data_IF_566961228771
#
_entry.id   IF_566961228771
#
_cell.length_a   1.000
_cell.length_b   1.000
_cell.length_c   1.000
_cell.angle_alpha   90.00
_cell.angle_beta   90.00
_cell.angle_gamma   90.00
#
_symmetry.space_group_name_H-M   'P 1'
#
loop_
_entity.id
_entity.type
_entity.pdbx_description
1 polymer ?
#
# COMPACT_ATOMS: atom_id res chain seq x y z
N UNK A 1 -18.57 -10.14 -0.03
CA UNK A 1 -20.01 -10.35 -0.76
C UNK A 1 -21.22 -10.40 0.00
N UNK A 2 -21.44 -10.36 1.51
CA UNK A 2 -22.15 -10.09 2.15
C UNK A 2 -22.47 -8.25 2.35
N UNK A 3 -21.24 -7.14 1.61
CA UNK A 3 -21.40 -6.30 1.96
C UNK A 3 -21.75 -5.19 0.70
N UNK A 4 -21.82 -6.58 -0.32
CA UNK A 4 -21.78 -6.40 -1.97
C UNK A 4 -20.87 -4.96 -2.52
N UNK A 5 -19.55 -5.72 -2.04
CA UNK A 5 -18.15 -5.26 -2.34
C UNK A 5 -17.81 -5.70 -3.52
N UNK A 6 -16.99 -4.63 -4.58
CA UNK A 6 -16.46 -5.13 -5.65
C UNK A 6 -15.67 -6.59 -5.64
N UNK A 7 -16.29 -7.79 -6.86
CA UNK A 7 -15.72 -9.07 -6.99
C UNK A 7 -14.69 -8.96 -7.16
N UNK A 8 -14.05 -7.68 -8.12
CA UNK A 8 -12.61 -7.96 -8.82
C UNK A 8 -11.90 -7.45 -8.07
N UNK A 9 -11.93 -6.90 -7.11
CA UNK A 9 -11.34 -5.62 -6.36
C UNK A 9 -10.96 -6.57 -4.71
N UNK A 10 -11.68 -7.32 -4.65
CA UNK A 10 -12.02 -8.88 -4.14
C UNK A 10 -11.07 -9.66 -3.92
N UNK A 11 -11.00 -10.40 -4.95
CA UNK A 11 -10.73 -11.90 -5.87
C UNK A 11 -8.79 -10.80 -6.05
N UNK A 12 -8.38 -9.59 -6.15
CA UNK A 12 -7.07 -9.28 -6.02
C UNK A 12 -6.57 -8.91 -5.03
N UNK A 13 -7.18 -9.32 -4.07
CA UNK A 13 -6.77 -9.29 -2.51
C UNK A 13 -6.68 -8.15 -1.58
N UNK A 14 -7.15 -7.02 -2.32
CA UNK A 14 -6.57 -5.42 -2.28
C UNK A 14 -7.40 -4.86 -0.64
N UNK A 15 -8.56 -5.57 -0.27
CA UNK A 15 -9.32 -5.38 0.77
C UNK A 15 -8.59 -6.25 1.86
N UNK A 16 -8.01 -7.41 1.71
CA UNK A 16 -7.72 -8.50 2.37
C UNK A 16 -6.17 -8.13 3.08
N UNK A 17 -5.60 -7.70 2.51
CA UNK A 17 -4.29 -7.58 2.54
C UNK A 17 -3.60 -6.80 4.52
N UNK A 18 -4.74 -5.49 4.66
CA UNK A 18 -4.65 -5.14 5.81
C UNK A 18 -4.97 -5.88 6.64
N UNK A 19 -5.96 -6.88 6.17
CA UNK A 19 -6.37 -7.74 7.60
C UNK A 19 -5.45 -8.92 7.50
N UNK A 20 -4.54 -9.23 6.78
CA UNK A 20 -4.06 -10.30 6.76
C UNK A 20 -2.67 -9.79 7.65
N UNK A 21 -2.49 -8.34 7.49
CA UNK A 21 -1.25 -8.13 8.54
C UNK A 21 -1.83 -7.63 9.64
N UNK A 22 -2.87 -7.40 10.08
CA UNK A 22 -3.58 -7.01 11.78
C UNK A 22 -3.60 -8.58 12.17
N UNK A 23 -4.10 -9.62 11.37
CA UNK A 23 -3.86 -11.31 11.91
C UNK A 23 -2.25 -11.44 12.07
N UNK A 24 -1.19 -11.43 11.31
CA UNK A 24 -0.12 -11.40 11.78
C UNK A 24 0.62 -10.73 12.95
N UNK A 25 0.13 -9.74 12.80
CA UNK A 25 0.97 -8.79 14.51
C UNK A 25 0.12 -9.31 15.41
N UNK A 26 -1.21 -9.72 15.63
CA UNK A 26 -1.82 -10.17 16.62
C UNK A 26 -1.36 -11.41 16.83
N UNK A 27 -1.15 -12.37 15.98
CA UNK A 27 -0.69 -13.55 16.18
C UNK A 27 0.66 -13.73 16.25
N UNK A 28 1.49 -12.68 16.63
CA UNK A 28 3.11 -12.75 16.98
C UNK A 28 2.90 -12.28 18.01
N UNK A 29 2.29 -11.86 18.63
CA UNK A 29 2.37 -10.85 20.58
C UNK A 29 1.11 -11.74 21.06
N UNK A 30 0.12 -12.40 20.73
CA UNK A 30 -0.68 -13.57 21.47
C UNK A 30 -0.44 -14.78 21.39
N UNK A 31 -0.75 -15.63 22.31
CA UNK A 31 -0.79 -17.26 22.40
C UNK A 31 -1.89 -17.66 21.55
N UNK A 32 -1.32 -18.74 21.00
CA UNK A 32 -2.52 -19.26 20.25
C UNK A 32 -3.53 -20.04 20.88
N UNK A 33 -4.67 -19.85 20.53
CA UNK A 33 -6.14 -20.62 21.09
C UNK A 33 -7.51 -19.82 20.21
N UNK A 34 -8.55 -20.21 21.08
CA UNK A 34 -9.53 -19.86 20.27
C UNK A 34 -9.81 -18.55 20.70
N UNK A 35 -9.52 -18.10 21.77
CA UNK A 35 -10.07 -16.55 21.83
C UNK A 35 -9.26 -15.53 20.69
N UNK A 36 -7.81 -15.85 20.98
CA UNK A 36 -7.18 -15.33 19.60
C UNK A 36 -7.89 -15.39 18.15
N UNK A 37 -8.21 -16.42 17.69
CA UNK A 37 -9.01 -16.66 16.54
C UNK A 37 -10.41 -15.66 16.62
N UNK A 38 -10.78 -15.40 17.66
CA UNK A 38 -11.90 -14.68 17.71
C UNK A 38 -11.86 -13.04 17.65
N UNK A 39 -10.73 -12.85 18.30
CA UNK A 39 -10.38 -10.77 18.37
C UNK A 39 -9.09 -11.50 16.98
N UNK A 40 -8.25 -12.34 16.22
CA UNK A 40 -8.27 -12.11 14.70
C UNK A 40 -9.72 -11.45 13.96
N UNK A 41 -10.47 -12.63 13.75
CA UNK A 41 -11.70 -12.25 13.04
C UNK A 41 -12.73 -10.80 13.77
N UNK A 42 -12.49 -10.56 14.83
CA UNK A 42 -12.89 -9.16 14.64
C UNK A 42 -11.69 -8.10 14.41
N UNK A 43 -10.74 -7.89 14.42
CA UNK A 43 -9.29 -7.24 13.88
C UNK A 43 -9.51 -6.97 12.34
N UNK A 44 -9.95 -8.02 11.54
CA UNK A 44 -9.86 -8.48 10.06
C UNK A 44 -10.89 -8.12 9.79
N UNK A 45 -12.30 -7.69 10.09
CA UNK A 45 -13.50 -7.15 10.12
C UNK A 45 -13.43 -5.94 10.16
N UNK A 46 -12.92 -5.18 11.48
CA UNK A 46 -12.39 -3.92 11.73
C UNK A 46 -11.37 -3.26 10.55
N UNK A 47 -10.94 -3.98 9.95
CA UNK A 47 -9.67 -3.70 9.21
C UNK A 47 -10.73 -3.16 7.98
N UNK A 48 -11.46 -4.25 7.15
CA UNK A 48 -12.08 -4.57 6.40
C UNK A 48 -12.40 -2.98 6.00
N UNK A 49 -13.35 -2.55 7.13
CA UNK A 49 -14.65 -1.45 7.63
C UNK A 49 -13.71 -0.22 7.14
N UNK A 50 -12.58 -0.24 8.18
CA UNK A 50 -11.44 1.04 7.82
C UNK A 50 -10.72 1.17 6.64
N UNK A 51 -10.43 -0.14 5.70
CA UNK A 51 -9.83 0.03 4.19
C UNK A 51 -11.14 0.70 3.33
N UNK A 52 -12.01 0.30 3.56
CA UNK A 52 -13.30 0.74 2.43
C UNK A 52 -13.43 1.85 2.76
N UNK A 53 -13.49 2.52 3.94
CA UNK A 53 -13.70 4.12 4.55
C UNK A 53 -12.89 4.73 4.12
N UNK A 54 -11.19 4.45 4.26
CA UNK A 54 -10.51 5.02 3.55
C UNK A 54 -10.08 5.03 2.15
N UNK A 55 -11.04 4.37 1.45
CA UNK A 55 -10.79 4.38 -0.25
C UNK A 55 -11.92 5.68 -0.47
N UNK A 56 -12.70 5.29 0.17
CA UNK A 56 -13.76 6.63 -0.24
C UNK A 56 -13.20 8.07 0.23
N UNK A 57 -12.66 7.65 1.52
CA UNK A 57 -11.91 9.16 2.05
C UNK A 57 -10.64 9.74 1.10
N UNK A 58 -9.57 9.31 0.98
CA UNK A 58 -8.21 9.42 0.47
C UNK A 58 -8.42 9.23 -1.18
N UNK A 59 -9.34 7.44 -1.91
CA UNK A 59 -9.35 8.18 -3.17
C UNK A 59 -10.06 9.21 -3.61
N UNK A 60 -10.72 9.93 -3.09
CA UNK A 60 -11.34 11.57 -3.83
C UNK A 60 -9.59 12.27 -4.08
N UNK A 61 -8.83 12.20 -3.32
CA UNK A 61 -7.41 12.98 -4.20
C UNK A 61 -6.83 11.93 -5.04
N UNK A 62 -6.97 10.65 -5.51
CA UNK A 62 -6.43 10.00 -6.35
C UNK A 62 -5.24 9.38 -5.32
N UNK A 63 -5.18 9.93 -4.25
CA UNK A 63 -4.19 9.18 -3.23
C UNK A 63 -4.62 6.95 -3.22
N UNK A 64 -3.76 6.78 -2.71
CA UNK A 64 -3.40 5.16 -2.02
C UNK A 64 -3.98 5.66 -0.54
N UNK A 65 -4.45 4.35 -0.06
CA UNK A 65 -4.53 4.99 1.46
C UNK A 65 -3.71 3.95 2.21
N UNK A 66 -2.89 3.36 1.15
CA UNK A 66 -1.72 2.44 1.82
C UNK A 66 -1.73 1.41 2.60
N UNK A 67 -1.19 1.39 3.94
CA UNK A 67 -1.52 0.24 5.15
C UNK A 67 -1.93 0.91 6.51
N UNK A 68 -2.74 2.11 5.92
CA UNK A 68 -3.30 2.98 7.26
C UNK A 68 -4.51 2.26 7.70
N UNK A 69 -5.79 1.39 7.07
CA UNK A 69 -6.36 0.67 7.50
C UNK A 69 -5.66 0.04 8.76
N UNK A 70 -4.70 -0.85 8.32
CA UNK A 70 -3.91 -2.09 9.01
C UNK A 70 -3.51 -0.90 10.60
N UNK A 71 -2.41 0.14 10.24
CA UNK A 71 -2.59 0.99 11.12
C UNK A 71 -3.09 1.13 12.64
N UNK A 72 -4.30 1.28 12.03
CA UNK A 72 -5.24 2.30 12.73
C UNK A 72 -5.80 1.07 13.49
N UNK A 73 -6.51 -0.37 12.66
CA UNK A 73 -6.96 -1.57 13.52
C UNK A 73 -5.70 -1.94 14.54
N UNK A 74 -4.57 -2.15 14.31
CA UNK A 74 -3.60 -2.97 15.01
C UNK A 74 -3.24 -1.96 16.41
N UNK A 75 -3.31 -0.96 16.30
CA UNK A 75 -3.52 0.04 17.28
C UNK A 75 -4.91 0.26 18.46
N UNK A 76 -6.05 0.01 17.25
CA UNK A 76 -7.16 -0.20 18.29
C UNK A 76 -7.19 -1.45 19.02
N UNK A 77 -6.82 -2.75 18.43
CA UNK A 77 -6.81 -3.76 18.59
C UNK A 77 -5.58 -4.24 19.78
N UNK A 78 -4.50 -3.65 19.61
CA UNK A 78 -3.34 -3.53 20.83
C UNK A 78 -3.72 -2.93 22.41
N UNK A 79 -4.25 -1.64 22.15
CA UNK A 79 -5.25 -1.04 22.98
C UNK A 79 -6.08 -1.70 23.87
N UNK A 80 -7.08 -2.03 23.13
CA UNK A 80 -8.30 -2.99 23.22
C UNK A 80 -7.99 -4.44 24.22
N UNK A 81 -6.83 -5.03 24.13
CA UNK A 81 -6.77 -6.49 24.45
C UNK A 81 -5.45 -6.25 25.73
N UNK A 82 -5.24 -4.73 25.68
CA UNK A 82 -4.84 -4.70 27.24
C UNK A 82 -5.23 -4.76 28.27
N UNK A 83 -6.71 -4.72 28.32
CA UNK A 83 -7.81 -4.99 29.17
C UNK A 83 -8.35 -6.74 29.06
N UNK A 84 -7.75 -7.23 28.32
CA UNK A 84 -8.21 -8.60 28.07
C UNK A 84 -7.34 -9.77 28.77
N UNK A 85 -8.01 -10.01 29.91
CA UNK A 85 -6.87 -10.72 31.16
C UNK A 85 -7.41 -11.85 30.57
N UNK A 86 -7.98 -12.85 29.70
CA UNK A 86 -7.75 -14.37 29.20
C UNK A 86 -6.99 -14.17 28.24
N UNK A 87 -6.41 -13.48 27.58
CA UNK A 87 -5.72 -13.15 26.57
C UNK A 87 -4.60 -13.15 26.47
N UNK A 88 -3.30 -14.82 26.70
CA UNK A 88 -2.34 -14.83 26.84
C UNK A 88 -1.29 -14.19 26.13
N UNK A 89 0.03 -13.47 26.44
CA UNK A 89 0.68 -12.78 25.90
C UNK A 89 1.88 -13.61 25.09
N UNK A 90 2.12 -13.83 23.71
CA UNK A 90 3.38 -14.73 23.39
C UNK A 90 4.78 -14.30 24.04
N UNK A 91 5.05 -15.52 24.92
CA UNK A 91 7.24 -15.69 24.99
C UNK A 91 7.35 -15.79 23.58
N UNK A 92 6.49 -16.23 22.31
CA UNK A 92 7.94 -16.39 21.46
C UNK A 92 8.78 -15.53 20.91
N UNK A 93 10.06 -16.24 20.43
CA UNK A 93 11.29 -15.36 20.79
C UNK A 93 12.33 -15.65 22.12
N UNK A 94 11.69 -15.56 23.09
CA UNK A 94 12.20 -16.23 24.60
C UNK A 94 12.48 -17.43 24.31
N UNK A 95 11.35 -18.47 24.23
CA UNK A 95 11.29 -19.47 23.97
C UNK A 95 11.31 -20.71 22.56
N UNK A 96 12.04 -19.84 21.77
CA UNK A 96 12.31 -20.28 19.83
C UNK A 96 12.89 -21.38 20.36
N UNK A 97 13.81 -21.59 20.92
CA UNK A 97 14.26 -23.05 20.94
C UNK A 97 13.19 -24.34 20.75
N UNK A 98 12.84 -23.94 22.18
CA UNK A 98 12.11 -24.75 22.98
C UNK A 98 10.69 -25.26 21.84
N UNK A 99 10.31 -24.77 20.81
CA UNK A 99 9.18 -24.53 20.06
C UNK A 99 9.70 -25.20 19.11
N UNK A 100 11.09 -25.06 18.69
CA UNK A 100 11.74 -25.56 17.48
C UNK A 100 12.38 -26.81 17.95
N UNK A 101 12.51 -26.79 18.81
CA UNK A 101 12.95 -28.51 19.63
C UNK A 101 11.44 -29.46 19.79
N UNK A 102 10.69 -28.94 19.85
CA UNK A 102 9.21 -30.23 20.27
C UNK A 102 9.52 -30.02 18.61
N UNK A 103 8.97 -29.43 17.32
CA UNK A 103 8.81 -29.66 16.35
C UNK A 103 9.96 -30.13 15.36
N UNK A 104 10.99 -30.22 15.68
CA UNK A 104 12.38 -31.02 14.63
C UNK A 104 13.00 -31.24 15.57
N UNK A 105 13.19 -31.51 16.66
CA UNK A 105 14.37 -32.32 17.41
C UNK A 105 15.72 -31.13 17.29
N UNK A 106 16.48 -31.91 17.95
CA UNK A 106 18.09 -31.04 17.74
C UNK A 106 18.81 -30.57 16.42
N UNK A 107 17.53 -31.18 15.46
CA UNK A 107 18.01 -31.05 13.94
C UNK A 107 17.28 -29.47 13.46
N UNK A 108 16.25 -29.27 14.10
CA UNK A 108 15.65 -28.15 13.60
C UNK A 108 16.45 -26.99 14.53
N UNK A 109 17.13 -27.38 15.64
CA UNK A 109 17.78 -26.11 16.74
C UNK A 109 19.09 -26.30 15.90
N UNK A 110 19.56 -27.20 15.32
CA UNK A 110 21.05 -26.97 14.77
C UNK A 110 20.85 -26.22 13.51
N UNK A 111 20.00 -26.74 12.52
CA UNK A 111 19.53 -25.54 11.38
C UNK A 111 19.31 -24.40 11.77
N UNK A 112 18.64 -23.62 12.76
CA UNK A 112 18.16 -22.70 12.91
C UNK A 112 19.73 -21.62 13.57
N UNK A 113 20.65 -22.28 14.43
CA UNK A 113 22.17 -21.75 14.93
C UNK A 113 22.58 -21.71 13.81
N UNK A 114 22.89 -22.71 12.91
CA UNK A 114 23.93 -22.69 12.08
C UNK A 114 23.55 -21.38 11.02
N UNK A 115 22.06 -21.32 10.63
CA UNK A 115 21.51 -20.25 10.28
C UNK A 115 21.86 -18.46 10.83
N UNK A 116 21.50 -19.00 11.88
CA UNK A 116 21.85 -17.56 12.57
C UNK A 116 23.64 -17.08 12.54
N UNK A 117 24.11 -17.79 13.36
CA UNK A 117 25.88 -17.73 12.86
C UNK A 117 26.44 -17.88 11.60
N UNK A 118 25.65 -17.63 10.34
CA UNK A 118 26.59 -17.41 9.48
C UNK A 118 27.14 -15.96 9.36
N UNK A 119 28.37 -16.04 9.06
CA UNK A 119 28.93 -14.94 8.95
C UNK A 119 28.91 -13.70 7.50
N UNK A 120 27.55 -13.34 7.83
CA UNK A 120 27.62 -12.57 6.61
C UNK A 120 28.12 -11.02 6.85
N UNK A 121 27.90 -9.86 6.34
CA UNK A 121 27.91 -8.37 6.49
C UNK A 121 26.69 -8.09 7.50
N UNK A 122 27.29 -7.27 8.38
CA UNK A 122 25.90 -7.02 9.45
C UNK A 122 24.98 -5.89 8.68
N UNK A 123 25.37 -4.87 7.60
CA UNK A 123 24.28 -4.61 6.77
C UNK A 123 23.33 -5.07 6.00
N UNK A 124 23.78 -6.30 5.48
CA UNK A 124 23.33 -7.45 4.95
C UNK A 124 22.11 -8.38 5.90
N UNK A 125 22.69 -8.42 6.82
CA UNK A 125 21.80 -9.01 7.94
C UNK A 125 20.84 -8.37 8.37
N UNK A 126 20.84 -7.10 8.46
CA UNK A 126 19.96 -5.80 8.92
C UNK A 126 18.94 -5.93 7.93
N UNK A 127 19.19 -5.99 6.77
CA UNK A 127 18.68 -5.23 5.52
C UNK A 127 17.51 -7.10 5.33
N UNK A 128 18.01 -7.95 5.30
CA UNK A 128 17.86 -9.26 4.84
C UNK A 128 16.55 -9.39 6.43
N UNK A 129 16.43 -9.20 7.74
CA UNK A 129 15.65 -8.90 8.41
C UNK A 129 14.10 -7.88 8.62
N UNK A 130 14.79 -6.91 8.10
CA UNK A 130 14.40 -5.70 7.38
C UNK A 130 12.95 -6.15 6.13
N UNK A 131 13.52 -7.03 5.32
CA UNK A 131 12.48 -7.89 4.47
C UNK A 131 11.69 -8.61 5.28
N UNK A 132 11.88 -9.68 6.03
CA UNK A 132 11.07 -10.67 6.88
C UNK A 132 10.33 -9.85 7.56
N UNK A 133 10.46 -8.58 8.62
CA UNK A 133 9.91 -7.68 9.12
C UNK A 133 8.00 -7.27 8.49
N UNK A 134 8.09 -6.91 6.89
CA UNK A 134 7.37 -6.52 6.37
C UNK A 134 6.12 -7.81 6.60
N UNK A 135 6.18 -9.23 6.88
CA UNK A 135 5.40 -9.84 7.12
C UNK A 135 5.47 -10.34 8.96
N UNK A 136 5.95 -9.51 9.51
CA UNK A 136 6.29 -10.04 10.77
C UNK A 136 7.23 -11.54 11.24
N UNK A 137 8.01 -11.50 10.50
CA UNK A 137 9.28 -12.52 10.19
C UNK A 137 11.01 -12.01 10.80
N UNK A 138 10.57 -11.92 11.70
CA UNK A 138 12.23 -11.05 12.30
C UNK A 138 13.52 -12.14 12.39
N UNK A 139 13.96 -13.09 11.03
CA UNK A 139 14.76 -14.02 10.58
C UNK A 139 15.47 -13.60 9.06
N UNK A 140 16.28 -14.38 8.98
CA UNK A 140 17.50 -14.05 7.81
C UNK A 140 16.81 -14.93 6.94
N UNK A 141 15.92 -16.47 6.97
CA UNK A 141 15.61 -16.93 6.10
C UNK A 141 13.93 -16.00 5.61
N UNK A 142 13.18 -15.80 6.12
CA UNK A 142 12.29 -15.23 5.64
C UNK A 142 12.51 -13.91 4.50
N UNK A 143 13.75 -13.49 5.31
CA UNK A 143 14.35 -12.38 4.43
C UNK A 143 14.61 -12.91 2.83
N UNK A 144 15.41 -13.64 2.67
CA UNK A 144 15.86 -14.50 2.06
C UNK A 144 14.56 -14.84 0.54
N UNK A 145 13.89 -15.47 1.54
CA UNK A 145 12.55 -16.15 0.40
C UNK A 145 11.95 -14.90 0.06
N UNK A 146 11.94 -13.71 0.44
CA UNK A 146 11.23 -12.44 0.55
C UNK A 146 11.93 -11.70 -0.91
N UNK A 147 13.36 -11.72 -0.61
CA UNK A 147 14.21 -11.45 -1.41
C UNK A 147 13.84 -11.86 -2.88
N UNK A 148 14.07 -13.67 -2.72
CA UNK A 148 14.31 -13.96 -4.07
C UNK A 148 12.77 -14.17 -4.91
N UNK A 149 11.86 -13.91 -3.92
CA UNK A 149 10.29 -13.32 -4.07
C UNK A 149 10.45 -12.32 -4.96
N UNK A 150 10.47 -10.91 -4.73
CA UNK A 150 10.57 -9.79 -4.51
C UNK A 150 11.33 -9.58 -6.67
N UNK A 151 12.75 -10.61 -6.55
CA UNK A 151 13.91 -10.69 -7.83
C UNK A 151 12.74 -10.89 -8.56
N UNK A 152 12.33 -12.23 -8.23
CA UNK A 152 11.71 -12.98 -9.57
C UNK A 152 10.62 -12.13 -9.83
N UNK A 153 9.52 -11.59 -9.16
CA UNK A 153 8.25 -10.98 -9.21
C UNK A 153 8.82 -9.72 -9.81
N UNK A 154 9.77 -8.64 -9.68
CA UNK A 154 10.01 -7.44 -10.49
C UNK A 154 11.87 -7.22 -9.80
N UNK A 155 12.84 -6.79 -11.17
CA UNK A 155 13.76 -6.80 -10.91
C UNK A 155 14.06 -5.37 -10.16
N UNK A 156 13.42 -4.23 -10.72
CA UNK A 156 13.09 -2.87 -10.58
C UNK A 156 13.16 -2.58 -8.69
N UNK A 157 12.05 -3.61 -8.18
CA UNK A 157 11.73 -3.71 -6.97
C UNK A 157 12.82 -4.20 -6.22
N UNK A 158 13.29 -4.78 -6.38
CA UNK A 158 14.21 -5.89 -5.53
C UNK A 158 15.80 -4.51 -5.60
N UNK A 159 16.19 -3.81 -6.63
CA UNK A 159 17.28 -2.85 -6.91
C UNK A 159 16.61 -1.74 -6.11
N UNK A 160 15.29 -1.50 -5.88
CA UNK A 160 14.90 -0.43 -5.51
C UNK A 160 15.38 -0.79 -3.60
N UNK A 161 14.63 -1.83 -3.13
CA UNK A 161 14.86 -2.44 -2.05
C UNK A 161 16.24 -1.93 -1.27
N UNK A 162 17.16 -2.44 -2.66
CA UNK A 162 18.65 -2.20 -1.78
C UNK A 162 18.72 -1.02 -1.38
N UNK A 163 18.22 -0.38 -2.60
CA UNK A 163 18.91 0.89 -2.59
C UNK A 163 17.73 2.32 -1.90
N UNK A 164 16.67 1.54 -1.38
CA UNK A 164 16.41 2.54 -0.26
C UNK A 164 17.07 2.52 1.11
N UNK A 165 17.22 0.86 1.24
CA UNK A 165 17.80 0.28 2.95
C UNK A 165 19.06 0.98 2.67
N UNK A 166 19.99 0.60 1.91
CA UNK A 166 21.44 1.18 1.93
C UNK A 166 21.50 2.99 1.92
N UNK A 167 20.74 3.47 1.29
CA UNK A 167 20.69 4.99 1.33
C UNK A 167 20.44 5.67 2.66
N UNK A 168 19.23 4.82 3.72
CA UNK A 168 19.02 4.82 4.89
C UNK A 168 19.73 4.72 6.15
N UNK A 169 20.63 3.47 5.86
CA UNK A 169 21.73 3.23 6.59
C UNK A 169 23.14 3.45 6.35
N UNK A 170 23.22 4.39 5.51
CA UNK A 170 24.39 5.21 4.89
C UNK A 170 24.04 6.50 5.74
N UNK A 171 22.85 7.32 5.60
CA UNK A 171 22.20 8.55 6.30
C UNK A 171 22.46 7.98 8.23
N UNK A 172 22.23 7.13 8.22
CA UNK A 172 22.38 6.55 10.02
C UNK A 172 24.14 6.88 10.16
N UNK A 173 24.55 6.64 9.68
CA UNK A 173 26.30 6.24 9.77
C UNK A 173 26.59 7.55 9.85
N UNK A 174 26.44 8.62 8.44
CA UNK A 174 26.72 9.86 8.18
C UNK A 174 26.09 10.72 9.36
N UNK A 175 25.03 10.53 9.98
CA UNK A 175 24.43 11.46 11.20
C UNK A 175 24.74 11.20 12.55
N UNK A 176 25.57 9.94 12.88
CA UNK A 176 26.10 9.50 13.73
C UNK A 176 24.88 8.97 15.08
N UNK A 177 23.89 8.41 13.82
CA UNK A 177 22.22 7.84 14.60
C UNK A 177 22.61 6.65 15.25
N UNK A 178 22.33 5.94 16.26
CA UNK A 178 22.35 4.62 16.73
C UNK A 178 22.25 3.10 15.89
N UNK A 179 22.33 2.95 14.64
CA UNK A 179 22.12 2.00 13.90
C UNK A 179 21.94 0.79 14.12
N UNK A 180 22.00 0.19 15.66
CA UNK A 180 21.12 -0.40 16.16
C UNK A 180 19.43 -0.46 16.32
N UNK A 181 19.04 0.74 16.11
CA UNK A 181 17.79 1.27 16.22
C UNK A 181 17.10 0.26 14.80
N UNK A 182 17.67 0.13 13.71
CA UNK A 182 17.34 -0.45 12.70
C UNK A 182 17.13 -1.44 12.98
N UNK A 183 18.23 -2.36 13.71
CA UNK A 183 18.12 -4.10 14.18
C UNK A 183 16.99 -4.46 15.12
N UNK A 184 16.90 -3.73 16.30
CA UNK A 184 16.27 -4.10 17.52
C UNK A 184 14.55 -3.65 16.85
N UNK A 185 14.30 -2.38 16.68
CA UNK A 185 13.11 -1.92 15.94
C UNK A 185 12.49 -2.92 14.72
N UNK A 186 13.44 -3.18 14.19
CA UNK A 186 12.72 -3.76 12.60
C UNK A 186 12.54 -2.87 11.66
N UNK A 187 12.40 -1.33 11.93
CA UNK A 187 12.06 -0.52 10.76
C UNK A 187 12.45 -0.32 9.57
N UNK A 188 13.83 -0.65 9.66
CA UNK A 188 14.38 -0.93 8.20
C UNK A 188 13.40 -1.48 6.60
N UNK A 189 12.49 -1.92 6.84
CA UNK A 189 11.42 -2.23 6.16
C UNK A 189 10.34 -1.10 5.76
N UNK A 190 10.77 0.42 6.26
CA UNK A 190 9.67 1.47 5.90
C UNK A 190 10.74 2.24 4.53
N UNK A 191 12.30 1.66 4.69
CA UNK A 191 13.35 2.65 3.97
C UNK A 191 12.63 1.60 2.49
N UNK A 192 12.37 0.34 2.58
CA UNK A 192 12.34 -0.53 1.41
C UNK A 192 11.28 -0.03 0.85
N UNK A 193 10.30 -0.34 1.86
CA UNK A 193 8.66 -0.33 1.40
C UNK A 193 8.74 1.34 0.40
N UNK A 194 8.86 2.75 1.06
CA UNK A 194 8.68 3.96 0.91
C UNK A 194 9.91 3.76 -0.87
N UNK A 195 10.91 3.21 -1.54
CA UNK A 195 11.93 3.41 -2.32
C UNK A 195 11.08 2.59 -2.91
N UNK A 196 10.27 1.17 -3.01
CA UNK A 196 9.74 0.91 -4.22
C UNK A 196 8.01 1.53 -4.58
N UNK A 197 7.83 2.22 -3.52
CA UNK A 197 6.43 3.01 -3.80
C UNK A 197 6.67 3.98 -5.10
N UNK A 198 8.14 4.60 -4.15
CA UNK A 198 7.90 6.00 -5.19
C UNK A 198 9.19 5.88 -6.13
N UNK A 199 9.62 4.84 -6.40
CA UNK A 199 10.82 4.49 -7.22
C UNK A 199 10.28 3.95 -8.81
N UNK A 200 8.69 3.11 -8.53
CA UNK A 200 8.55 2.50 -9.47
C UNK A 200 6.91 1.65 -9.29
N UNK A 201 6.27 1.24 -8.27
CA UNK A 201 5.24 1.62 -8.25
C UNK A 201 4.25 2.46 -8.28
N UNK A 202 4.36 3.87 -7.73
CA UNK A 202 3.58 4.96 -7.96
C UNK A 202 3.97 5.81 -9.06
N UNK A 203 4.92 5.60 -9.12
CA UNK A 203 5.87 6.82 -10.07
C UNK A 203 6.69 5.38 -10.85
N UNK A 204 6.48 5.92 -12.35
CA UNK A 204 7.36 5.12 -13.61
C UNK A 204 8.76 5.20 -13.60
N UNK A 205 9.29 4.07 -13.20
CA UNK A 205 10.73 4.28 -13.20
C UNK A 205 11.38 4.84 -13.88
N UNK A 206 12.35 5.57 -13.26
CA UNK A 206 13.44 6.83 -14.16
C UNK A 206 14.49 7.32 -13.41
N UNK A 207 15.50 8.01 -13.84
CA UNK A 207 16.60 8.23 -13.20
C UNK A 207 16.17 9.42 -12.30
N UNK A 208 15.04 10.01 -12.52
CA UNK A 208 14.48 11.36 -11.99
C UNK A 208 13.79 10.09 -10.41
N UNK A 209 13.22 9.31 -11.02
CA UNK A 209 12.33 8.65 -9.68
C UNK A 209 13.54 7.96 -8.38
N UNK A 210 14.35 7.18 -8.78
CA UNK A 210 15.66 6.70 -8.11
C UNK A 210 16.37 7.88 -7.30
N UNK A 211 16.66 9.18 -7.56
CA UNK A 211 17.26 10.15 -7.43
C UNK A 211 16.07 11.02 -6.26
N UNK A 212 14.66 10.89 -6.44
CA UNK A 212 14.13 10.97 -5.25
C UNK A 212 13.73 10.09 -4.47
N UNK A 213 14.01 8.80 -4.52
CA UNK A 213 13.99 7.89 -3.51
C UNK A 213 15.37 8.30 -2.58
N UNK A 214 16.48 8.79 -3.24
CA UNK A 214 17.69 8.79 -2.28
C UNK A 214 17.29 10.14 -1.88
N UNK A 215 16.64 11.15 -2.13
CA UNK A 215 16.44 12.53 -1.10
C UNK A 215 15.00 12.38 -0.56
N UNK A 216 14.42 11.50 -0.67
CA UNK A 216 13.40 10.90 0.72
C UNK A 216 13.60 9.82 1.26
N UNK A 217 14.46 9.06 1.28
CA UNK A 217 14.97 8.12 2.24
C UNK A 217 15.16 8.84 3.89
N UNK A 218 16.39 9.67 3.59
CA UNK A 218 16.48 10.36 4.82
C UNK A 218 15.31 11.21 5.60
N UNK A 219 14.44 11.83 4.98
CA UNK A 219 13.15 12.29 5.35
C UNK A 219 12.08 11.18 6.21
N UNK A 220 12.27 10.12 5.46
CA UNK A 220 11.77 8.62 6.02
C UNK A 220 12.44 8.45 7.67
N UNK A 221 13.72 8.56 7.53
CA UNK A 221 14.71 8.05 8.62
C UNK A 221 13.89 9.25 9.99
N UNK A 222 14.11 10.68 9.25
CA UNK A 222 13.72 11.61 10.74
C UNK A 222 12.03 11.59 11.02
N UNK A 223 11.49 11.29 10.14
CA UNK A 223 10.41 10.76 10.74
C UNK A 223 9.84 9.86 11.60
N UNK A 224 10.82 8.99 11.13
CA UNK A 224 11.28 7.31 11.82
C UNK A 224 11.51 7.38 13.34
N UNK A 225 12.29 8.49 13.79
CA UNK A 225 13.60 8.63 14.85
C UNK A 225 12.40 9.78 15.53
N UNK A 226 11.49 10.54 15.00
CA UNK A 226 10.89 11.11 15.54
C UNK A 226 9.55 10.59 16.36
N UNK A 227 8.85 9.81 15.32
CA UNK A 227 7.52 8.95 15.50
C UNK A 227 7.84 8.06 16.62
N UNK A 228 9.06 7.24 16.54
CA UNK A 228 9.55 6.10 17.40
C UNK A 228 9.68 7.01 19.42
N UNK A 229 9.80 8.15 19.12
CA UNK A 229 10.16 9.03 20.45
C UNK A 229 8.85 9.22 20.91
N UNK A 230 7.75 9.55 20.10
CA UNK A 230 6.08 9.84 20.14
C UNK A 230 5.03 9.00 20.91
N UNK A 231 5.72 7.84 19.76
CA UNK A 231 4.83 6.54 20.26
C UNK A 231 5.26 5.06 21.11
N UNK A 232 6.39 6.02 21.70
CA UNK A 232 7.04 5.01 22.33
C UNK A 232 6.36 5.56 24.02
N UNK A 233 5.71 6.79 24.13
CA UNK A 233 4.83 7.32 24.93
C UNK A 233 3.74 6.93 25.43
N UNK A 234 3.57 6.01 24.16
CA UNK A 234 2.15 5.50 24.05
C UNK A 234 2.16 3.70 24.36
N UNK A 235 3.34 3.60 24.45
CA UNK A 235 3.06 1.96 24.48
C UNK A 235 3.10 1.50 23.08
N UNK A 236 2.98 1.98 21.98
CA UNK A 236 2.36 2.02 20.53
C UNK A 236 3.43 1.41 19.55
N UNK A 237 3.59 0.66 18.73
CA UNK A 237 4.81 0.42 17.92
C UNK A 237 4.58 0.92 16.34
N UNK A 238 5.87 2.09 16.20
CA UNK A 238 5.24 2.67 14.73
C UNK A 238 4.53 2.37 13.34
N UNK A 239 4.76 0.75 13.59
CA UNK A 239 5.24 -0.02 12.04
C UNK A 239 5.55 0.55 10.95
N UNK A 240 4.39 0.53 9.96
CA UNK A 240 4.66 1.77 8.39
C UNK A 240 4.49 2.83 8.58
N UNK A 241 4.56 3.60 9.68
CA UNK A 241 3.36 4.93 9.68
C UNK A 241 4.81 6.00 9.37
N UNK A 242 5.81 5.51 9.25
CA UNK A 242 6.70 6.95 8.30
C UNK A 242 6.56 6.92 6.77
N UNK A 243 6.69 5.29 6.45
CA UNK A 243 6.19 4.73 5.07
C UNK A 243 5.13 6.09 4.42
N UNK A 244 4.16 5.42 5.54
CA UNK A 244 2.91 5.88 4.89
C UNK A 244 3.02 7.40 4.41
N UNK A 245 3.11 8.44 6.02
CA UNK A 245 3.46 9.67 5.70
C UNK A 245 4.12 10.11 4.75
N UNK A 246 5.14 9.87 4.32
CA UNK A 246 6.21 10.17 3.19
C UNK A 246 5.63 9.81 1.79
N UNK A 247 5.36 9.03 1.75
CA UNK A 247 4.69 8.58 0.14
C UNK A 247 3.72 9.33 0.08
N UNK A 248 3.33 9.35 0.73
CA UNK A 248 1.08 10.57 0.80
C UNK A 248 1.42 11.76 0.65
N UNK A 249 2.61 12.18 1.57
CA UNK A 249 2.90 13.70 1.38
C UNK A 249 3.62 13.72 -0.06
N UNK A 250 4.90 12.72 -0.39
CA UNK A 250 5.12 13.40 -2.46
C UNK A 250 3.99 13.23 -3.04
N UNK A 251 3.41 12.00 -3.06
CA UNK A 251 2.16 12.22 -4.10
C UNK A 251 1.48 13.15 -4.27
N UNK A 252 0.92 13.57 -2.67
CA UNK A 252 -0.22 14.71 -2.72
C UNK A 252 0.67 15.76 -3.74
N UNK A 253 2.00 16.33 -2.99
CA UNK A 253 2.73 17.36 -3.36
C UNK A 253 2.59 17.69 -4.46
N UNK A 254 2.75 15.92 -5.75
CA UNK A 254 2.80 15.89 -6.81
C UNK A 254 1.54 16.72 -7.34
N UNK A 255 0.68 16.59 -6.92
CA UNK A 255 -0.81 16.79 -7.96
C UNK A 255 -0.88 18.53 -7.61
N UNK A 256 0.32 19.78 -7.00
CA UNK A 256 -0.15 21.10 -6.81
C UNK A 256 0.93 21.30 -8.37
N UNK A 257 1.63 20.35 -9.29
CA UNK A 257 2.81 20.39 -10.21
C UNK A 257 1.83 21.31 -11.60
N UNK A 258 1.69 22.43 -11.53
CA UNK A 258 1.38 23.46 -12.32
C UNK A 258 2.09 22.73 -13.79
N UNK A 259 3.27 22.15 -13.93
CA UNK A 259 3.73 21.73 -15.40
C UNK A 259 3.96 20.29 -14.75
N UNK A 260 3.57 19.92 -15.31
CA UNK A 260 3.58 17.75 -15.19
C UNK A 260 5.12 17.09 -15.86
N UNK A 261 6.26 16.58 -15.29
CA UNK A 261 7.39 16.72 -15.77
C UNK A 261 7.06 15.24 -16.62
N UNK A 262 7.29 14.87 -17.95
CA UNK A 262 7.31 13.80 -18.32
C UNK A 262 8.72 12.72 -17.79
N UNK A 263 9.77 13.34 -16.82
CA UNK A 263 10.47 12.68 -16.33
C UNK A 263 10.20 12.27 -15.14
N UNK A 264 9.10 12.19 -14.12
CA UNK A 264 8.51 11.82 -13.27
C UNK A 264 7.10 11.78 -13.04
N UNK A 265 7.20 10.78 -13.91
CA UNK A 265 5.20 10.88 -14.29
C UNK A 265 5.13 9.49 -13.23
N UNK A 266 3.45 9.84 -12.73
CA UNK A 266 3.03 8.95 -12.04
C UNK A 266 2.41 8.02 -12.50
N UNK A 267 1.97 6.94 -12.01
CA UNK A 267 1.33 5.52 -12.71
C UNK A 267 -0.06 5.69 -12.65
N UNK A 268 -0.87 5.38 -13.26
CA UNK A 268 -2.43 5.47 -13.88
C UNK A 268 -2.87 4.21 -12.98
N UNK A 269 -2.41 3.13 -13.19
CA UNK A 269 -2.83 1.82 -12.67
C UNK A 269 -1.90 1.29 -11.86
N UNK A 270 -2.41 1.42 -10.62
CA UNK A 270 -1.90 1.16 -9.50
C UNK A 270 -1.80 -0.44 -9.09
N UNK A 271 -1.34 -1.35 -9.98
CA UNK A 271 -1.82 -2.66 -9.81
C UNK A 271 -0.56 -3.51 -10.66
N UNK A 272 0.35 -2.66 -11.06
CA UNK A 272 1.01 -3.47 -12.15
C UNK A 272 2.62 -3.40 -11.58
N UNK A 273 3.59 -4.28 -11.57
CA UNK A 273 5.00 -4.51 -11.69
C UNK A 273 5.59 -3.13 -11.83
N UNK A 274 6.87 -2.53 -11.71
CA UNK A 274 7.86 -1.25 -12.11
C UNK A 274 7.80 -1.19 -13.31
N UNK A 275 7.96 -3.20 -13.82
CA UNK A 275 8.37 -3.28 -15.17
C UNK A 275 7.39 -2.86 -16.32
N UNK A 276 6.11 -3.51 -15.96
CA UNK A 276 5.03 -2.97 -16.80
C UNK A 276 4.64 -1.94 -16.53
N UNK A 277 4.74 -1.08 -15.56
CA UNK A 277 4.70 0.57 -15.49
C UNK A 277 5.39 1.32 -16.79
N UNK A 278 6.78 0.97 -16.91
CA UNK A 278 7.78 1.31 -17.42
C UNK A 278 7.51 1.13 -19.25
N UNK A 279 7.11 -0.02 -19.26
CA UNK A 279 6.54 -0.55 -20.49
C UNK A 279 5.34 0.10 -20.82
N UNK A 280 4.68 0.45 -20.60
CA UNK A 280 3.20 0.47 -20.72
C UNK A 280 3.69 2.24 -21.07
N UNK A 281 3.91 3.04 -19.90
CA UNK A 281 4.32 4.69 -20.26
C UNK A 281 5.26 4.48 -21.57
N UNK A 282 6.43 3.36 -21.85
CA UNK A 282 7.07 4.01 -23.03
C UNK A 282 6.05 3.39 -24.33
N UNK A 283 5.54 2.67 -23.94
CA UNK A 283 4.52 1.85 -25.22
C UNK A 283 3.28 3.27 -25.82
N UNK A 284 2.50 3.76 -24.64
CA UNK A 284 1.58 5.18 -24.55
C UNK A 284 2.80 6.49 -25.28
N UNK A 285 3.91 6.74 -24.44
CA UNK A 285 4.72 7.91 -25.49
C UNK A 285 4.73 7.23 -26.91
N UNK A 286 5.23 6.17 -27.14
CA UNK A 286 5.45 5.76 -28.63
C UNK A 286 4.06 6.17 -29.48
N UNK A 287 3.57 5.51 -29.25
CA UNK A 287 2.06 5.50 -30.28
C UNK A 287 1.38 6.96 -30.16
N UNK A 288 1.28 7.72 -29.16
CA UNK A 288 1.14 9.30 -28.92
C UNK A 288 1.80 10.64 -29.09
N UNK A 289 3.25 10.03 -29.97
CA UNK A 289 4.05 11.47 -30.28
C UNK A 289 3.88 12.09 -31.12
N UNK A 290 2.65 12.34 -31.54
CA UNK A 290 2.26 13.17 -32.88
C UNK A 290 0.57 13.57 -32.29
N UNK A 291 0.50 13.53 -31.44
CA UNK A 291 -0.61 13.97 -30.93
C UNK A 291 -0.04 15.03 -29.58
N UNK A 292 -0.24 16.04 -29.72
CA UNK A 292 -0.87 16.98 -28.54
C UNK A 292 -1.96 16.74 -27.34
N UNK A 293 -1.56 15.58 -26.46
CA UNK A 293 -2.99 15.44 -26.05
C UNK A 293 -2.62 16.18 -24.23
N UNK A 294 -3.75 16.38 -23.91
CA UNK A 294 -3.84 16.72 -22.50
C UNK A 294 -4.28 15.07 -22.06
N UNK A 295 -3.62 14.48 -20.74
CA UNK A 295 -3.70 13.68 -20.41
C UNK A 295 -5.03 13.46 -19.54
N UNK A 296 -6.23 12.73 -19.88
CA UNK A 296 -7.53 12.58 -19.52
C UNK A 296 -7.23 11.12 -18.61
N UNK A 297 -8.54 11.46 -17.39
CA UNK A 297 -8.06 10.56 -16.40
C UNK A 297 -10.13 10.04 -16.51
N UNK A 298 -10.19 8.76 -16.16
CA UNK A 298 -11.46 8.81 -15.84
C UNK A 298 -12.61 9.56 -14.75
N UNK A 299 -13.50 10.16 -14.93
CA UNK A 299 -13.65 11.63 -14.05
C UNK A 299 -14.77 10.85 -12.32
N UNK A 300 -13.93 9.49 -12.47
CA UNK A 300 -14.75 8.74 -10.91
C UNK A 300 -13.86 7.49 -10.80
N UNK A 301 -14.28 7.29 -9.64
CA UNK A 301 -13.56 5.95 -8.69
C UNK A 301 -14.62 5.01 -9.03
N UNK A 302 -13.69 3.50 -8.97
CA UNK A 302 -14.34 2.16 -8.88
C UNK A 302 -14.41 2.09 -10.52
N UNK A 303 -15.28 0.71 -10.59
CA UNK A 303 -15.57 0.00 -11.89
C UNK A 303 -16.90 0.75 -12.29
N UNK A 304 -17.46 1.50 -13.59
CA UNK A 304 -18.27 2.02 -14.26
C UNK A 304 -18.23 1.32 -15.78
N UNK A 305 -19.23 0.82 -15.95
CA UNK A 305 -19.65 0.60 -17.75
C UNK A 305 -19.89 2.02 -18.64
N UNK A 306 -19.49 1.83 -19.64
CA UNK A 306 -19.89 2.37 -20.51
C UNK A 306 -20.89 2.36 -21.12
N UNK A 307 -21.91 3.26 -20.98
CA UNK A 307 -23.58 2.40 -21.37
C UNK A 307 -23.61 3.58 -22.66
N UNK A 308 -22.85 4.47 -23.50
CA UNK A 308 -22.88 5.05 -25.05
C UNK A 308 -21.74 5.62 -25.18
N UNK A 309 -21.00 4.89 -25.56
CA UNK A 309 -19.95 5.68 -26.58
C UNK A 309 -20.15 6.91 -27.21
N UNK A 310 -18.73 7.50 -28.37
CA UNK A 310 -18.94 8.24 -29.65
C UNK A 310 -19.90 7.73 -30.66
N UNK A 311 -20.38 8.88 -31.37
CA UNK A 311 -21.83 8.79 -31.91
C UNK A 311 -22.45 8.04 -32.20
N UNK A 312 -22.95 7.54 -30.59
CA UNK A 312 -23.95 6.65 -29.73
C UNK A 312 -25.21 7.22 -30.77
N UNK A 313 -25.67 6.48 -30.38
CA UNK A 313 -27.32 5.52 -31.60
C UNK A 313 -28.26 6.85 -30.65
N UNK A 314 -28.40 7.60 -29.98
CA UNK A 314 -29.27 8.18 -29.05
C UNK A 314 -28.61 9.46 -29.08
N UNK A 315 -27.77 10.09 -28.13
CA UNK A 315 -27.76 11.09 -27.70
C UNK A 315 -26.50 12.40 -28.23
N UNK A 316 -25.68 11.38 -28.56
CA UNK A 316 -24.53 11.92 -28.82
C UNK A 316 -23.51 12.08 -30.38
N UNK A 317 -24.61 13.21 -30.74
CA UNK A 317 -24.61 13.90 -31.92
C UNK A 317 -24.25 15.26 -32.00
N UNK A 318 -23.52 15.97 -33.37
CA UNK A 318 -22.68 17.18 -33.33
C UNK A 318 -21.58 17.55 -32.23
N UNK A 319 -22.42 18.30 -31.29
CA UNK A 319 -21.27 18.83 -30.49
C UNK A 319 -20.49 17.77 -29.69
N UNK A 320 -21.63 16.56 -29.45
CA UNK A 320 -21.27 16.10 -28.38
C UNK A 320 -20.93 14.44 -28.62
N UNK A 321 -20.93 14.41 -29.70
CA UNK A 321 -20.23 13.55 -30.66
C UNK A 321 -19.08 12.18 -29.94
N UNK A 322 -18.13 13.05 -29.23
CA UNK A 322 -17.32 12.70 -28.80
C UNK A 322 -17.81 12.37 -27.54
N UNK A 323 -19.21 12.58 -26.85
CA UNK A 323 -19.00 11.82 -25.03
C UNK A 323 -19.15 10.98 -25.03
N UNK A 324 -19.15 10.46 -24.03
CA UNK A 324 -18.98 9.09 -23.11
C UNK A 324 -19.87 9.13 -22.20
N UNK A 325 -20.87 8.06 -21.89
CA UNK A 325 -21.99 8.01 -20.58
C UNK A 325 -21.73 7.35 -19.54
N UNK A 326 -21.24 6.92 -18.63
CA UNK A 326 -20.54 6.13 -17.21
C UNK A 326 -21.84 5.82 -16.59
N UNK A 327 -22.20 4.50 -16.08
CA UNK A 327 -22.68 4.30 -15.53
C UNK A 327 -22.42 3.38 -14.47
N UNK A 328 -23.14 2.61 -13.30
CA UNK A 328 -22.77 1.67 -12.40
C UNK A 328 -23.92 0.83 -12.41
N UNK A 329 -23.36 -0.62 -13.03
CA UNK A 329 -24.05 -1.59 -12.86
C UNK A 329 -23.93 -2.94 -12.16
N UNK A 330 -25.27 -3.16 -11.34
CA UNK A 330 -25.28 -4.53 -11.19
C UNK A 330 -24.77 -5.83 -12.37
N UNK A 331 -24.59 -6.99 -11.55
CA UNK A 331 -24.82 -8.47 -12.29
C UNK A 331 -25.18 -8.76 -13.23
N UNK A 332 -26.31 -8.10 -13.38
CA UNK A 332 -27.24 -8.44 -13.82
C UNK A 332 -27.38 -7.31 -15.46
N UNK A 333 -26.43 -6.29 -14.95
CA UNK A 333 -26.75 -5.64 -16.40
C UNK A 333 -27.31 -4.43 -16.00
N UNK A 334 -28.30 -4.21 -14.78
CA UNK A 334 -29.05 -3.13 -14.12
C UNK A 334 -28.46 -1.87 -13.61
N UNK A 335 -28.93 -0.62 -14.41
CA UNK A 335 -28.24 0.58 -13.72
C UNK A 335 -28.80 0.90 -12.33
N UNK A 336 -30.10 0.87 -12.18
CA UNK A 336 -31.00 0.73 -11.01
C UNK A 336 -31.74 -0.36 -10.13
N UNK A 337 -31.67 -0.05 -8.51
CA UNK A 337 -32.33 -0.94 -7.69
C UNK A 337 -34.07 -0.37 -7.78
N UNK A 338 -35.19 -1.81 -7.39
CA UNK A 338 -36.85 -1.41 -8.08
C UNK A 338 -36.86 -0.53 -9.20
N UNK A 339 -36.95 0.29 -9.31
CA UNK A 339 -39.13 0.70 -10.58
C UNK A 339 -37.54 2.00 -11.67
N UNK A 340 -36.88 2.21 -10.59
CA UNK A 340 -35.62 3.85 -11.43
C UNK A 340 -36.44 4.97 -11.50
N UNK A 341 -37.29 4.78 -10.36
CA UNK A 341 -38.51 6.24 -10.92
C UNK A 341 -37.62 7.60 -9.80
N UNK A 342 -36.86 7.21 -8.95
CA UNK A 342 -36.06 8.29 -8.48
C UNK A 342 -34.44 8.15 -8.60
N UNK A 343 -33.68 9.42 -8.30
CA UNK A 343 -32.29 9.79 -8.62
C UNK A 343 -31.59 8.44 -7.42
N UNK A 344 -31.91 8.78 -6.68
CA UNK A 344 -31.81 7.76 -5.47
C UNK A 344 -31.58 6.25 -5.88
N UNK A 345 -32.68 5.57 -6.69
CA UNK A 345 -32.62 4.31 -7.06
C UNK A 345 -31.98 3.91 -8.14
N UNK A 346 -30.58 4.88 -9.03
CA UNK A 346 -29.50 4.54 -9.52
C UNK A 346 -28.08 4.73 -8.49
N UNK A 347 -27.22 3.30 -9.38
CA UNK A 347 -26.14 2.90 -8.23
C UNK A 347 -24.55 3.96 -8.33
N UNK A 348 -25.17 4.97 -9.62
CA UNK A 348 -24.36 6.17 -9.66
C UNK A 348 -24.66 7.41 -9.03
N UNK A 349 -25.95 7.13 -8.18
CA UNK A 349 -26.65 8.58 -7.89
C UNK A 349 -25.38 8.79 -6.50
N UNK A 350 -24.92 9.94 -5.90
CA UNK A 350 -24.36 10.91 -5.06
C UNK A 350 -22.94 10.16 -5.03
N UNK A 351 -22.92 8.94 -5.72
CA UNK A 351 -21.20 9.18 -5.94
C UNK A 351 -20.50 10.63 -7.01
N UNK A 352 -19.03 10.26 -6.07
CA UNK A 352 -18.11 11.47 -6.09
C UNK A 352 -17.17 11.47 -7.69
N UNK A 353 -17.43 12.46 -8.19
CA UNK A 353 -17.03 13.20 -9.86
C UNK A 353 -15.83 13.74 -9.79
N UNK A 354 -15.11 13.50 -10.39
CA UNK A 354 -13.51 14.45 -10.48
C UNK A 354 -13.31 14.86 -11.60
N UNK A 355 -12.50 15.82 -11.48
CA UNK A 355 -12.24 16.42 -12.83
C UNK A 355 -11.21 15.29 -13.59
N UNK A 356 -11.45 15.55 -15.03
CA UNK A 356 -10.81 14.31 -16.03
C UNK A 356 -9.30 15.02 -16.39
N UNK A 357 -9.34 16.27 -16.07
CA UNK A 357 -7.48 16.84 -16.53
C UNK A 357 -7.64 18.07 -15.63
N UNK A 358 -6.10 18.84 -15.84
CA UNK A 358 -6.45 19.83 -15.32
C UNK A 358 -7.26 21.08 -16.39
N UNK A 359 -7.72 22.11 -15.23
CA UNK A 359 -8.35 23.36 -16.38
C UNK A 359 -9.02 23.81 -15.21
N UNK A 360 -9.98 24.98 -15.63
CA UNK A 360 -10.41 25.96 -15.12
C UNK A 360 -11.83 25.94 -15.06
N UNK A 361 -12.36 25.89 -14.11
CA UNK A 361 -13.91 25.95 -14.16
C UNK A 361 -14.65 27.18 -14.59
N UNK A 362 -15.15 26.86 -15.84
CA UNK A 362 -15.49 27.97 -16.45
C UNK A 362 -16.74 28.39 -16.16
N UNK A 363 -17.83 27.49 -15.94
CA UNK A 363 -19.70 27.71 -15.30
C UNK A 363 -19.60 26.70 -14.65
N UNK A 364 -20.91 26.92 -13.76
CA UNK A 364 -20.98 26.17 -12.67
C UNK A 364 -22.63 26.34 -12.87
N UNK A 365 -23.79 25.13 -13.47
CA UNK A 365 -24.90 24.83 -13.95
C UNK A 365 -25.63 24.34 -12.17
N UNK A 366 -25.70 24.93 -11.43
CA UNK A 366 -26.77 24.27 -10.23
C UNK A 366 -28.34 24.10 -10.06
N UNK A 367 -28.53 24.16 -11.56
CA UNK A 367 -30.70 24.38 -11.69
C UNK A 367 -30.83 23.28 -12.47
N UNK A 368 -30.34 22.32 -11.95
CA UNK A 368 -31.65 20.96 -13.18
C UNK A 368 -32.22 20.31 -12.11
#
# INVERSE_FOLDING_TARGET
>A
YLLGLDRRTISKGLYGFNSLLVGLALGVYFQPGLLLILVVILGAILTLLVSVSMQGVIGKYALPYLSIPFLLSVWIMTLATREFTALGVSERGIYTFNDLYMIGGHTLVGLYDWWNSLNIAQSLRIYLISLGAILFQYNILSGIILAIGLFYCSRISFTLSLLGFYTAYLFYEVIGANISELSYSYIGFNYILTSIALGGFFIVPSRRSFLWVVVLIPMVALVTISLSKIFAVLGLPIYSLPFNIVVLLFLYALKFRVFPSKKLAEVFIQQNSPEKNLYSYHNDITRFRHYDKVPVKLPFLGMWTVSQAHDGEYTHKDEFRHAWDFVITDTEGKQFSGQGDYPSDYYCFDKPVTAPADGTVEQVIDNV
#
